data_IF_957146794986
#
_entry.id   IF_957146794986
#
_cell.length_a   1.000
_cell.length_b   1.000
_cell.length_c   1.000
_cell.angle_alpha   90.00
_cell.angle_beta   90.00
_cell.angle_gamma   90.00
#
_symmetry.space_group_name_H-M   'P 1'
#
loop_
_entity.id
_entity.type
_entity.pdbx_description
1 polymer ?
#
# COMPACT_ATOMS: atom_id res chain seq x y z
N UNK A 1 -2.05 -38.04 13.20
CA UNK A 1 -3.26 -38.82 14.47
C UNK A 1 -3.03 -37.62 15.82
N UNK A 2 -1.86 -37.34 15.88
CA UNK A 2 -1.83 -36.53 17.21
C UNK A 2 -2.43 -35.47 17.19
N UNK A 3 -1.98 -34.55 15.84
CA UNK A 3 -3.07 -33.07 15.77
C UNK A 3 -4.61 -33.35 15.63
N UNK A 4 -5.40 -34.10 15.85
CA UNK A 4 -6.59 -34.68 15.75
C UNK A 4 -6.70 -34.65 17.68
N UNK A 5 -5.76 -35.24 18.24
CA UNK A 5 -6.46 -35.37 19.84
C UNK A 5 -6.22 -34.09 19.99
N UNK A 6 -4.80 -32.86 19.59
CA UNK A 6 -4.69 -31.72 20.72
C UNK A 6 -5.69 -30.78 20.19
N UNK A 7 -6.45 -30.60 18.92
CA UNK A 7 -7.50 -30.29 18.75
C UNK A 7 -8.54 -30.57 19.34
N UNK A 8 -8.97 -31.66 19.58
CA UNK A 8 -10.12 -32.16 20.76
C UNK A 8 -9.99 -31.57 22.66
N UNK A 9 -8.55 -31.66 22.96
CA UNK A 9 -8.40 -31.43 24.02
C UNK A 9 -8.10 -30.10 24.57
N UNK A 10 -7.67 -28.91 23.58
CA UNK A 10 -7.15 -27.84 23.81
C UNK A 10 -7.64 -27.14 23.31
N UNK A 11 -8.92 -27.16 22.32
CA UNK A 11 -9.38 -26.20 21.80
C UNK A 11 -9.99 -24.43 22.08
N UNK A 12 -9.45 -23.41 21.61
CA UNK A 12 -9.96 -22.55 22.50
C UNK A 12 -11.09 -22.40 22.99
N UNK A 13 -11.63 -21.38 23.57
CA UNK A 13 -13.15 -21.11 23.37
C UNK A 13 -13.39 -20.09 22.45
N UNK A 14 -14.88 -20.16 21.40
CA UNK A 14 -15.12 -19.00 21.05
C UNK A 14 -15.70 -17.77 20.98
N UNK A 15 -15.86 -17.78 22.54
CA UNK A 15 -15.89 -16.49 23.30
C UNK A 15 -14.87 -15.67 23.82
N UNK A 16 -13.52 -16.09 23.52
CA UNK A 16 -12.31 -15.61 23.70
C UNK A 16 -11.59 -14.43 23.67
N UNK A 17 -11.64 -13.67 23.82
CA UNK A 17 -11.49 -12.43 23.38
C UNK A 17 -9.21 -12.32 23.18
N UNK A 18 -8.61 -13.32 23.31
CA UNK A 18 -8.02 -13.62 23.22
C UNK A 18 -6.91 -12.92 21.64
N UNK A 19 -6.06 -13.11 20.88
CA UNK A 19 -5.45 -12.76 19.78
C UNK A 19 -5.61 -14.03 19.01
N UNK A 20 -4.60 -14.90 20.05
CA UNK A 20 -4.77 -16.49 19.05
C UNK A 20 -5.97 -16.89 19.29
N UNK A 21 -7.17 -16.97 20.61
CA UNK A 21 -8.02 -17.56 20.51
C UNK A 21 -8.68 -17.41 18.84
N UNK A 22 -9.51 -15.47 18.92
CA UNK A 22 -9.71 -15.15 17.41
C UNK A 22 -8.94 -15.43 16.05
N UNK A 23 -7.96 -15.84 16.00
CA UNK A 23 -7.28 -15.92 15.11
C UNK A 23 -7.54 -17.78 14.78
N UNK A 24 -7.11 -18.46 15.65
CA UNK A 24 -7.72 -19.88 15.38
C UNK A 24 -9.28 -20.30 14.76
N UNK A 25 -10.02 -19.69 15.43
CA UNK A 25 -11.08 -19.71 14.63
C UNK A 25 -11.37 -19.01 12.83
N UNK A 26 -11.07 -17.69 12.92
CA UNK A 26 -10.97 -16.96 11.43
C UNK A 26 -9.90 -17.42 10.84
N UNK A 27 -9.11 -18.27 10.99
CA UNK A 27 -8.37 -19.51 10.48
C UNK A 27 -9.05 -20.81 10.18
N UNK A 28 -9.86 -21.14 10.76
CA UNK A 28 -10.70 -22.74 10.55
C UNK A 28 -11.84 -22.14 9.60
N UNK A 29 -12.42 -21.01 10.01
CA UNK A 29 -13.66 -20.13 9.14
C UNK A 29 -12.90 -19.86 7.40
N UNK A 30 -11.77 -19.55 7.37
CA UNK A 30 -11.06 -19.42 6.37
C UNK A 30 -10.81 -20.58 5.30
N UNK A 31 -10.56 -21.55 5.92
CA UNK A 31 -10.49 -23.04 5.15
C UNK A 31 -11.18 -24.11 5.07
N UNK A 32 -12.44 -23.43 6.04
CA UNK A 32 -13.65 -24.19 5.74
C UNK A 32 -14.79 -23.63 3.99
N UNK A 33 -14.16 -22.07 4.27
CA UNK A 33 -14.76 -21.39 2.98
C UNK A 33 -13.87 -22.03 1.73
N UNK A 34 -12.31 -21.78 1.79
CA UNK A 34 -11.60 -22.39 0.78
C UNK A 34 -11.81 -24.00 0.32
N UNK A 35 -12.15 -24.78 1.22
CA UNK A 35 -12.88 -26.86 0.91
C UNK A 35 -14.07 -26.28 0.39
N UNK A 36 -14.53 -25.88 0.47
CA UNK A 36 -16.39 -25.55 -0.07
C UNK A 36 -16.02 -24.88 -1.60
N UNK A 37 -15.31 -23.70 -1.82
CA UNK A 37 -14.75 -23.13 -2.93
C UNK A 37 -14.17 -24.15 -3.97
N UNK A 38 -13.27 -24.78 -3.67
CA UNK A 38 -12.14 -26.25 -4.10
C UNK A 38 -13.26 -27.24 -4.62
N UNK A 39 -14.29 -27.45 -4.09
CA UNK A 39 -15.83 -28.40 -3.98
C UNK A 39 -16.67 -28.45 -5.15
N UNK A 40 -16.70 -26.53 -5.30
CA UNK A 40 -17.95 -26.00 -5.74
C UNK A 40 -17.37 -26.72 -7.62
N UNK A 41 -18.36 -26.85 -8.44
CA UNK A 41 -18.42 -26.78 -9.76
C UNK A 41 -19.03 -25.28 -10.24
N UNK A 42 -18.31 -24.15 -10.20
CA UNK A 42 -18.55 -23.10 -10.66
C UNK A 42 -20.02 -22.34 -11.60
N UNK A 43 -19.22 -23.84 -12.79
CA UNK A 43 -20.21 -23.74 -14.01
C UNK A 43 -21.77 -23.88 -13.80
N UNK A 44 -21.76 -24.59 -12.52
CA UNK A 44 -23.46 -25.10 -12.23
C UNK A 44 -23.81 -24.15 -11.85
N UNK A 45 -23.65 -23.67 -10.74
CA UNK A 45 -24.10 -22.70 -9.74
C UNK A 45 -23.26 -21.51 -9.45
N UNK A 46 -22.98 -20.43 -10.23
CA UNK A 46 -22.45 -19.04 -10.91
C UNK A 46 -22.40 -18.24 -9.29
N UNK A 47 -23.68 -18.28 -9.15
CA UNK A 47 -24.20 -17.26 -7.78
C UNK A 47 -23.90 -17.57 -6.79
N UNK A 48 -23.59 -18.98 -6.23
CA UNK A 48 -23.05 -19.22 -5.25
C UNK A 48 -21.68 -19.21 -4.96
N UNK A 49 -21.21 -19.52 -6.32
CA UNK A 49 -19.80 -19.09 -6.49
C UNK A 49 -19.02 -18.04 -6.60
N UNK A 50 -19.82 -16.92 -6.86
CA UNK A 50 -19.63 -15.72 -6.33
C UNK A 50 -19.86 -14.87 -4.99
N UNK A 51 -21.01 -15.88 -4.29
CA UNK A 51 -21.13 -15.72 -2.61
C UNK A 51 -20.00 -15.84 -1.97
N UNK A 52 -19.19 -17.37 -2.44
CA UNK A 52 -18.53 -17.89 -1.55
C UNK A 52 -16.60 -17.29 -1.50
N UNK A 53 -16.43 -16.47 -2.70
CA UNK A 53 -15.49 -15.97 -3.47
C UNK A 53 -15.37 -14.61 -2.13
N UNK A 54 -16.72 -14.09 -2.38
CA UNK A 54 -17.18 -12.57 -1.34
C UNK A 54 -16.45 -13.00 -0.28
N UNK A 55 -17.09 -14.28 0.33
CA UNK A 55 -16.80 -14.35 2.03
C UNK A 55 -15.31 -15.23 2.02
N UNK A 56 -14.94 -15.66 1.18
CA UNK A 56 -13.73 -16.10 1.23
C UNK A 56 -12.78 -14.94 1.25
N UNK A 57 -13.12 -13.69 0.59
CA UNK A 57 -11.57 -12.19 0.65
C UNK A 57 -12.13 -11.82 1.94
N UNK A 58 -13.53 -11.61 2.71
CA UNK A 58 -13.66 -11.40 3.95
C UNK A 58 -12.95 -11.92 5.25
N UNK A 59 -13.06 -13.47 4.62
CA UNK A 59 -12.25 -14.42 5.55
C UNK A 59 -10.76 -14.07 5.71
N UNK A 60 -9.54 -13.89 4.34
CA UNK A 60 -8.45 -13.85 4.26
C UNK A 60 -8.64 -12.56 5.11
N UNK A 61 -8.78 -11.27 4.92
CA UNK A 61 -8.90 -9.76 5.47
C UNK A 61 -9.10 -9.93 6.74
N UNK A 62 -9.74 -11.07 7.84
CA UNK A 62 -10.49 -11.16 8.90
C UNK A 62 -9.06 -11.44 9.49
N UNK A 63 -8.12 -12.50 8.75
CA UNK A 63 -6.89 -13.19 9.23
C UNK A 63 -5.98 -12.41 9.25
N UNK A 64 -5.71 -11.73 7.90
CA UNK A 64 -4.65 -10.41 7.91
C UNK A 64 -5.03 -9.40 9.28
N UNK A 65 -6.16 -9.10 9.24
CA UNK A 65 -5.87 -8.25 10.28
C UNK A 65 -6.04 -8.63 11.87
N UNK A 66 -6.22 -9.83 12.19
CA UNK A 66 -5.76 -10.28 13.41
C UNK A 66 -4.50 -10.68 13.60
N UNK A 67 -3.56 -10.85 11.99
CA UNK A 67 -2.27 -11.13 12.24
C UNK A 67 -1.43 -9.94 12.42
N UNK A 68 -1.94 -8.89 11.83
CA UNK A 68 -1.30 -7.50 12.10
C UNK A 68 -1.80 -6.75 13.91
N UNK A 69 -2.96 -7.46 14.37
CA UNK A 69 -3.15 -7.20 15.78
C UNK A 69 -2.08 -8.04 16.21
N UNK A 70 -1.64 -9.36 16.29
CA UNK A 70 -0.62 -9.89 16.79
C UNK A 70 0.83 -9.34 16.51
N UNK A 71 0.82 -9.05 15.44
CA UNK A 71 2.24 -8.15 15.12
C UNK A 71 2.85 -6.65 15.65
N UNK A 72 1.36 -6.18 16.28
CA UNK A 72 1.48 -4.70 17.23
C UNK A 72 1.65 -5.18 18.57
N UNK A 73 1.24 -6.39 18.57
CA UNK A 73 1.43 -6.90 20.05
C UNK A 73 3.04 -7.61 20.21
N UNK A 74 3.81 -8.27 19.47
CA UNK A 74 4.51 -9.42 19.56
C UNK A 74 5.80 -8.40 19.27
N UNK A 75 5.87 -7.74 18.07
CA UNK A 75 6.86 -7.66 17.29
C UNK A 75 6.69 -5.86 16.93
N UNK A 76 6.49 -4.55 18.19
CA UNK A 76 6.03 -3.30 18.16
C UNK A 76 7.29 -2.93 17.20
N UNK A 77 8.43 -2.98 17.79
CA UNK A 77 9.67 -2.71 17.18
C UNK A 77 10.51 -2.87 16.06
N UNK A 78 9.87 -4.40 15.70
CA UNK A 78 10.69 -4.57 14.74
C UNK A 78 9.64 -5.24 13.06
N UNK A 79 9.16 -3.87 13.23
CA UNK A 79 8.02 -4.10 11.80
C UNK A 79 8.57 -3.46 10.81
N UNK A 80 8.53 -3.61 9.59
CA UNK A 80 8.94 -3.22 8.09
C UNK A 80 8.66 -1.78 8.36
N UNK A 81 9.47 -0.50 7.51
CA UNK A 81 9.08 0.54 7.50
C UNK A 81 8.44 0.68 6.38
N UNK A 82 6.86 1.69 6.42
CA UNK A 82 6.41 1.41 5.16
C UNK A 82 6.20 3.23 4.68
N UNK A 83 7.50 3.81 5.21
CA UNK A 83 7.51 5.34 4.29
C UNK A 83 7.20 5.47 3.04
N UNK A 84 7.16 4.62 2.20
CA UNK A 84 7.11 4.20 0.92
C UNK A 84 5.57 4.73 0.55
N UNK A 85 4.53 4.28 1.45
CA UNK A 85 3.22 4.84 0.96
C UNK A 85 2.86 6.09 1.11
N UNK A 86 3.96 7.33 1.72
CA UNK A 86 3.42 8.18 1.10
C UNK A 86 3.94 8.77 -0.54
N UNK A 87 4.25 7.55 -1.00
CA UNK A 87 4.42 7.82 -3.16
C UNK A 87 3.02 7.44 -3.39
N UNK A 88 2.40 6.65 -3.02
CA UNK A 88 0.95 5.78 -3.36
C UNK A 88 0.08 7.08 -3.14
N UNK A 89 -0.81 6.94 -4.44
CA UNK A 89 -1.73 7.87 -4.54
C UNK A 89 -2.96 7.48 -3.22
N UNK A 90 -3.43 8.89 -3.03
CA UNK A 90 -4.62 8.74 -1.63
C UNK A 90 -5.67 7.72 -1.91
N UNK A 91 -6.05 7.70 -3.13
CA UNK A 91 -6.85 6.33 -3.77
C UNK A 91 -6.87 4.75 -3.35
N UNK A 92 -5.48 4.87 -3.30
CA UNK A 92 -4.96 3.21 -2.73
C UNK A 92 -4.61 2.91 -1.43
N UNK A 93 -5.07 4.14 -0.44
CA UNK A 93 -5.02 4.15 0.91
C UNK A 93 -6.15 4.16 1.38
N UNK A 94 -7.06 3.18 0.80
CA UNK A 94 -8.10 2.47 1.96
C UNK A 94 -7.97 0.93 2.30
N UNK A 95 -8.95 0.53 3.32
CA UNK A 95 -8.53 -0.15 4.48
C UNK A 95 -8.47 -1.45 3.97
N UNK A 96 -8.94 -2.14 2.58
CA UNK A 96 -8.53 -2.96 1.91
C UNK A 96 -7.49 -3.24 1.34
N UNK A 97 -6.51 -2.61 1.39
CA UNK A 97 -5.16 -3.07 0.55
C UNK A 97 -5.05 -4.41 0.58
N UNK A 98 -4.49 -4.48 1.91
CA UNK A 98 -3.95 -5.85 2.29
C UNK A 98 -4.18 -7.22 1.90
N UNK A 99 -5.52 -7.34 1.98
CA UNK A 99 -6.33 -8.41 1.10
C UNK A 99 -6.10 -8.69 -0.12
N UNK A 100 -6.35 -7.14 -0.74
CA UNK A 100 -6.04 -7.31 -2.21
C UNK A 100 -4.36 -7.96 -2.48
N UNK A 101 -3.71 -7.38 -1.63
CA UNK A 101 -2.17 -7.92 -2.09
C UNK A 101 -1.74 -9.02 -1.51
N UNK A 102 -2.63 -10.13 -1.08
CA UNK A 102 -2.81 -11.33 -0.20
C UNK A 102 -3.15 -12.04 -1.64
N UNK A 103 -4.38 -11.42 -2.33
CA UNK A 103 -4.91 -12.31 -3.37
C UNK A 103 -4.03 -12.00 -4.42
N UNK A 104 -3.03 -11.07 -5.04
CA UNK A 104 -2.11 -10.45 -5.94
C UNK A 104 -1.05 -11.79 -5.56
N UNK A 105 -0.54 -11.87 -4.45
CA UNK A 105 0.61 -12.75 -4.55
C UNK A 105 -0.08 -13.73 -4.82
N UNK A 106 -1.45 -14.20 -4.67
CA UNK A 106 -1.42 -15.96 -4.43
C UNK A 106 -1.71 -16.03 -6.06
N UNK A 107 -2.49 -14.92 -7.00
CA UNK A 107 -2.29 -14.74 -8.65
C UNK A 107 -0.61 -15.24 -9.46
N UNK A 108 0.02 -13.86 -8.41
CA UNK A 108 1.23 -13.95 -9.19
C UNK A 108 1.72 -15.43 -8.90
N UNK A 109 2.17 -15.68 -7.73
CA UNK A 109 2.43 -17.07 -7.41
C UNK A 109 1.72 -18.25 -8.23
N UNK A 110 0.67 -18.60 -8.78
CA UNK A 110 0.24 -19.43 -9.24
C UNK A 110 0.55 -19.22 -10.96
N UNK A 111 0.80 -17.85 -11.47
CA UNK A 111 1.67 -17.84 -12.64
C UNK A 111 1.03 -17.06 -13.90
N UNK A 112 -0.03 -16.37 -12.80
CA UNK A 112 -1.01 -14.94 -13.55
C UNK A 112 0.00 -14.39 -13.50
N UNK A 113 -0.26 -12.92 -14.69
CA UNK A 113 0.01 -11.89 -15.00
C UNK A 113 -0.41 -10.67 -15.10
N UNK A 114 0.09 -9.46 -14.23
CA UNK A 114 -1.00 -8.28 -14.26
C UNK A 114 -0.71 -7.64 -15.72
N UNK A 115 -2.05 -7.17 -16.18
CA UNK A 115 -2.72 -6.97 -17.67
C UNK A 115 -1.17 -5.80 -17.71
N UNK A 116 -0.66 -5.75 -18.96
CA UNK A 116 0.09 -5.37 -19.96
C UNK A 116 1.62 -4.96 -18.61
N UNK A 117 1.60 -5.35 -17.95
CA UNK A 117 2.82 -5.42 -17.12
C UNK A 117 3.77 -6.89 -16.90
N UNK A 118 3.98 -7.74 -17.58
CA UNK A 118 4.60 -8.89 -17.51
C UNK A 118 6.23 -9.00 -17.48
N UNK A 119 7.03 -8.26 -17.59
CA UNK A 119 8.23 -8.17 -17.13
C UNK A 119 7.94 -7.84 -15.68
N UNK A 120 7.42 -7.02 -14.69
CA UNK A 120 7.24 -6.50 -13.74
C UNK A 120 6.41 -7.43 -12.95
N UNK A 121 5.89 -8.35 -13.65
CA UNK A 121 5.06 -9.59 -12.71
C UNK A 121 6.21 -10.91 -12.94
N UNK A 122 6.77 -11.10 -13.85
CA UNK A 122 8.02 -12.26 -13.94
C UNK A 122 9.05 -11.91 -12.62
N UNK A 123 9.81 -10.39 -12.44
CA UNK A 123 10.02 -9.90 -11.58
C UNK A 123 9.79 -10.29 -10.57
N UNK A 124 8.18 -10.22 -10.03
CA UNK A 124 8.03 -10.07 -8.63
C UNK A 124 7.06 -11.21 -8.45
N UNK A 125 7.62 -12.56 -9.48
CA UNK A 125 6.90 -13.97 -9.07
C UNK A 125 7.78 -14.84 -7.90
N UNK A 126 9.34 -14.57 -7.52
CA UNK A 126 9.41 -15.28 -6.99
C UNK A 126 9.22 -14.53 -5.37
N UNK A 127 8.93 -13.24 -5.29
CA UNK A 127 8.71 -12.24 -3.58
C UNK A 127 7.43 -13.01 -3.53
N UNK A 128 6.38 -13.29 -4.62
CA UNK A 128 4.97 -13.66 -4.47
C UNK A 128 4.92 -14.80 -3.71
N UNK A 129 5.66 -15.75 -4.13
CA UNK A 129 6.16 -17.52 -3.89
C UNK A 129 6.25 -17.54 -2.77
N UNK A 130 7.21 -16.54 -2.45
CA UNK A 130 7.90 -16.32 -0.83
C UNK A 130 7.00 -15.74 0.36
N UNK A 131 6.31 -14.91 -0.11
CA UNK A 131 5.57 -14.15 0.47
C UNK A 131 4.45 -15.42 0.99
N UNK A 132 3.86 -15.94 0.00
CA UNK A 132 2.35 -16.67 0.55
C UNK A 132 2.72 -17.91 0.89
N UNK A 133 3.94 -18.56 1.20
CA UNK A 133 5.24 -19.38 1.65
C UNK A 133 4.86 -19.09 3.34
N UNK A 134 5.37 -17.85 3.53
CA UNK A 134 5.80 -17.40 4.52
C UNK A 134 4.43 -16.88 5.72
N UNK A 135 3.48 -16.72 4.63
CA UNK A 135 2.03 -16.28 5.35
C UNK A 135 1.33 -17.67 5.88
N UNK A 136 1.70 -19.16 5.15
CA UNK A 136 1.11 -20.08 5.67
C UNK A 136 2.37 -20.90 6.85
N UNK A 137 3.32 -20.39 6.82
CA UNK A 137 4.38 -19.96 8.01
C UNK A 137 3.97 -19.77 8.87
N UNK A 138 3.02 -18.76 8.66
CA UNK A 138 3.06 -17.84 10.12
C UNK A 138 1.57 -18.50 10.43
N UNK A 139 0.54 -18.86 9.70
CA UNK A 139 -0.82 -19.46 10.33
C UNK A 139 -0.52 -20.62 10.44
N UNK A 140 0.47 -21.37 10.17
CA UNK A 140 0.37 -22.69 11.14
C UNK A 140 1.10 -22.59 12.39
N UNK A 141 2.45 -21.18 12.29
CA UNK A 141 3.09 -21.25 13.67
C UNK A 141 1.88 -20.41 14.86
N UNK A 142 0.65 -19.78 14.41
CA UNK A 142 -0.13 -19.16 15.29
C UNK A 142 -1.04 -19.92 15.58
N UNK A 143 -1.88 -21.29 14.96
CA UNK A 143 -2.70 -22.07 15.20
C UNK A 143 -2.02 -23.14 16.09
N UNK A 144 -0.58 -23.43 15.87
CA UNK A 144 0.04 -24.80 16.74
C UNK A 144 0.02 -24.17 18.09
N UNK A 145 0.38 -22.80 18.61
CA UNK A 145 0.51 -21.97 19.80
C UNK A 145 -0.97 -21.80 20.27
N UNK A 146 -2.11 -21.45 19.44
CA UNK A 146 -3.11 -21.56 20.12
C UNK A 146 -4.08 -22.67 20.80
N UNK A 147 -3.17 -23.91 20.07
CA UNK A 147 -3.72 -25.05 20.99
C UNK A 147 -2.82 -25.47 22.11
N UNK A 148 -1.66 -24.68 22.49
CA UNK A 148 -0.69 -24.57 23.50
C UNK A 148 -0.86 -24.04 24.65
N UNK A 149 -0.80 -22.53 24.10
CA UNK A 149 -1.07 -21.57 25.61
C UNK A 149 -1.09 -20.71 24.38
N UNK A 150 -2.21 -19.64 24.82
CA UNK A 150 -2.74 -18.31 24.11
C UNK A 150 -2.20 -17.45 25.04
N UNK A 151 -1.54 -17.26 25.75
CA UNK A 151 -0.88 -15.94 26.66
C UNK A 151 0.53 -15.93 26.34
N UNK A 152 1.54 -16.99 25.75
CA UNK A 152 2.55 -16.72 25.04
C UNK A 152 2.74 -16.68 23.93
N UNK A 153 3.48 -15.40 23.25
CA UNK A 153 4.22 -15.76 21.93
C UNK A 153 5.55 -16.09 21.91
N UNK A 154 5.72 -17.11 21.34
CA UNK A 154 6.99 -18.13 21.56
C UNK A 154 8.18 -16.70 20.31
N UNK A 155 9.23 -17.42 20.76
CA UNK A 155 10.47 -16.26 19.35
C UNK A 155 10.11 -16.94 18.16
N UNK A 156 9.97 -18.39 17.82
CA UNK A 156 9.81 -18.99 16.84
C UNK A 156 8.53 -18.53 15.69
N UNK A 157 7.48 -18.21 17.06
CA UNK A 157 6.34 -17.09 16.30
C UNK A 157 7.24 -15.74 15.80
N UNK A 158 7.46 -15.06 16.30
CA UNK A 158 8.42 -13.75 16.67
C UNK A 158 9.00 -13.66 15.10
N UNK A 159 10.01 -14.92 15.06
CA UNK A 159 10.73 -15.13 13.70
C UNK A 159 9.95 -14.71 12.23
N UNK A 160 8.80 -15.64 12.19
CA UNK A 160 8.36 -16.17 11.63
C UNK A 160 7.30 -14.65 11.02
N UNK A 161 6.95 -14.10 12.31
CA UNK A 161 5.60 -12.56 11.60
C UNK A 161 6.91 -11.82 11.03
N UNK A 162 8.26 -11.91 11.71
CA UNK A 162 8.90 -10.70 11.46
C UNK A 162 9.58 -10.63 9.60
N UNK A 163 9.80 -12.15 9.63
CA UNK A 163 10.22 -12.11 8.18
C UNK A 163 8.72 -12.01 7.42
N UNK A 164 7.60 -12.57 7.53
CA UNK A 164 6.45 -12.43 6.95
C UNK A 164 6.11 -10.64 6.33
N UNK A 165 6.31 -9.95 7.45
CA UNK A 165 6.27 -8.61 7.71
C UNK A 165 7.25 -7.69 7.38
N UNK A 166 8.68 -8.17 6.23
CA UNK A 166 9.55 -7.81 5.92
C UNK A 166 9.23 -7.87 4.05
N UNK A 167 8.65 -9.35 3.76
CA UNK A 167 8.27 -9.98 2.31
C UNK A 167 6.72 -9.38 2.31
N UNK A 168 6.07 -8.58 2.94
CA UNK A 168 4.81 -8.42 3.10
C UNK A 168 4.85 -6.39 2.40
N UNK A 169 5.62 -6.04 3.33
CA UNK A 169 6.07 -4.34 3.06
C UNK A 169 6.39 -4.39 1.21
N UNK A 170 8.04 -5.24 1.20
CA UNK A 170 8.68 -5.37 0.03
C UNK A 170 7.78 -5.71 -1.23
N UNK A 171 7.02 -6.78 -1.21
CA UNK A 171 5.78 -6.77 -2.16
C UNK A 171 4.72 -5.74 -2.29
N UNK A 172 4.07 -5.12 -1.28
CA UNK A 172 3.16 -4.23 -1.18
C UNK A 172 4.30 -2.92 -2.09
N UNK A 173 5.28 -2.71 -1.89
CA UNK A 173 5.65 -1.51 -2.59
C UNK A 173 5.80 -2.00 -4.21
N UNK A 174 6.85 -3.10 -4.42
CA UNK A 174 6.57 -3.77 -5.67
C UNK A 174 5.35 -3.86 -6.91
N UNK A 175 4.19 -3.97 -5.86
CA UNK A 175 2.97 -4.63 -6.68
C UNK A 175 2.11 -2.89 -6.72
N UNK A 176 1.94 -2.17 -6.16
CA UNK A 176 1.62 -0.67 -5.63
C UNK A 176 2.29 -0.50 -7.15
N UNK A 177 3.76 0.18 -7.35
CA UNK A 177 4.30 0.45 -8.37
C UNK A 177 4.42 0.03 -9.94
N UNK A 178 3.76 -1.26 -9.74
CA UNK A 178 3.54 -1.52 -10.72
C UNK A 178 2.12 -1.22 -11.11
N UNK A 179 1.06 -1.12 -10.55
CA UNK A 179 -0.45 -0.61 -10.58
C UNK A 179 -0.51 0.54 -11.20
N UNK A 180 -0.02 1.61 -10.27
CA UNK A 180 0.38 3.30 -10.19
C UNK A 180 1.29 3.36 -10.87
N UNK A 181 1.28 4.77 -11.15
CA UNK A 181 2.22 5.70 -11.18
C UNK A 181 3.11 5.97 -10.04
N UNK A 182 4.29 5.65 -9.83
CA UNK A 182 4.60 5.93 -8.45
C UNK A 182 5.79 6.87 -8.67
N UNK A 183 6.21 8.28 -7.97
CA UNK A 183 7.08 9.28 -8.38
C UNK A 183 8.25 8.53 -8.08
N UNK A 184 9.26 8.91 -8.91
CA UNK A 184 10.48 8.84 -8.55
C UNK A 184 11.03 9.84 -7.94
N UNK A 185 12.06 9.85 -6.86
CA UNK A 185 12.75 10.53 -6.21
C UNK A 185 12.46 12.17 -7.13
N UNK A 186 13.25 11.77 -8.14
CA UNK A 186 13.82 12.89 -9.39
C UNK A 186 12.49 13.41 -9.05
N UNK A 187 11.46 12.86 -9.98
CA UNK A 187 10.08 13.51 -9.75
C UNK A 187 9.52 14.51 -8.44
N UNK A 188 9.59 14.01 -7.80
CA UNK A 188 9.17 14.56 -6.10
C UNK A 188 10.35 15.96 -5.67
N UNK A 189 11.04 15.14 -5.69
CA UNK A 189 12.23 16.44 -5.94
C UNK A 189 12.20 17.41 -7.12
N UNK A 190 11.42 17.31 -8.20
CA UNK A 190 11.16 18.08 -9.23
C UNK A 190 9.51 18.99 -8.94
N UNK A 191 8.88 18.53 -8.04
CA UNK A 191 7.67 18.48 -7.63
C UNK A 191 7.85 19.85 -6.58
N UNK A 192 8.59 19.46 -5.54
CA UNK A 192 9.05 20.52 -4.45
C UNK A 192 10.01 21.92 -4.61
N UNK A 193 10.60 21.56 -5.77
CA UNK A 193 11.00 22.76 -6.31
C UNK A 193 10.02 24.14 -6.58
N UNK A 194 8.77 23.25 -7.55
CA UNK A 194 7.38 23.80 -7.77
C UNK A 194 7.08 24.36 -6.78
N UNK A 195 7.11 24.19 -6.02
CA UNK A 195 6.07 24.37 -4.92
C UNK A 195 6.78 25.22 -4.28
N UNK A 196 7.94 25.18 -3.87
CA UNK A 196 8.37 26.15 -3.32
C UNK A 196 8.89 27.54 -4.64
N UNK A 197 8.93 27.60 -5.76
CA UNK A 197 8.46 28.36 -6.76
C UNK A 197 7.00 29.14 -6.41
N UNK A 198 6.19 28.59 -5.88
CA UNK A 198 4.84 29.03 -5.89
C UNK A 198 4.93 29.90 -4.09
N UNK A 199 5.41 29.24 -3.57
CA UNK A 199 5.84 30.00 -1.99
C UNK A 199 5.99 31.40 -1.56
N UNK A 200 7.69 31.16 -2.75
CA UNK A 200 7.70 32.12 -2.62
C UNK A 200 7.56 33.48 -3.24
N UNK A 201 6.80 33.11 -4.86
CA UNK A 201 6.22 34.10 -5.50
C UNK A 201 5.81 34.93 -4.58
N UNK A 202 4.12 33.95 -4.08
CA UNK A 202 3.93 34.49 -2.62
C UNK A 202 4.32 35.26 -1.98
N UNK A 203 4.87 34.91 -1.30
CA UNK A 203 5.76 35.69 0.01
C UNK A 203 6.44 37.14 -0.80
N UNK A 204 7.24 36.88 -2.18
CA UNK A 204 7.35 38.13 -2.42
C UNK A 204 6.45 38.94 -2.68
N UNK A 205 4.86 38.21 -3.18
CA UNK A 205 3.84 39.18 -3.38
C UNK A 205 2.95 40.48 -2.49
N UNK A 206 3.38 39.34 -1.41
CA UNK A 206 2.90 39.82 0.26
C UNK A 206 3.62 40.79 0.56
N UNK A 207 5.29 40.82 0.49
CA UNK A 207 6.18 41.79 0.57
C UNK A 207 6.25 42.89 0.03
N UNK A 208 5.47 43.10 -1.38
CA UNK A 208 5.32 43.96 -2.59
C UNK A 208 4.15 45.06 -1.76
N UNK A 209 3.14 44.29 -1.16
CA UNK A 209 1.74 44.65 -0.73
C UNK A 209 1.02 44.56 -2.33
N UNK A 210 1.32 43.57 -2.84
CA UNK A 210 0.38 43.21 -4.19
C UNK A 210 -0.47 42.55 -3.56
N UNK A 211 -0.42 41.84 -2.63
CA UNK A 211 -1.74 40.75 -2.20
C UNK A 211 -1.69 41.28 -1.00
N UNK A 212 -2.54 40.86 -0.11
CA UNK A 212 -3.01 40.83 1.58
C UNK A 212 -3.42 39.10 1.93
N UNK A 213 -2.64 39.16 3.12
CA UNK A 213 -2.70 37.52 4.01
C UNK A 213 -4.14 37.28 3.74
N UNK A 214 -5.24 38.11 4.20
CA UNK A 214 -6.96 37.61 4.33
C UNK A 214 -7.37 37.41 2.80
N UNK A 215 -6.54 38.12 1.75
CA UNK A 215 -7.12 36.99 0.20
C UNK A 215 -6.64 35.78 0.03
N UNK A 216 -6.04 35.43 0.89
CA UNK A 216 -5.24 34.56 0.68
C UNK A 216 -6.09 33.23 1.26
N UNK A 217 -6.25 33.54 2.64
CA UNK A 217 -6.96 32.49 4.26
C UNK A 217 -8.87 32.73 3.47
N UNK A 218 -8.89 33.58 2.53
CA UNK A 218 -10.37 33.57 2.35
C UNK A 218 -10.42 32.90 0.85
N UNK A 219 -9.49 32.02 0.11
CA UNK A 219 -9.35 31.52 -0.82
C UNK A 219 -9.77 32.89 -2.03
N UNK A 220 -9.36 33.74 -2.23
CA UNK A 220 -10.15 34.63 -3.27
C UNK A 220 -10.20 33.81 -4.37
N UNK A 221 -11.43 33.92 -5.15
CA UNK A 221 -10.95 33.34 -6.68
C UNK A 221 -10.07 33.50 -7.94
N UNK A 222 -9.88 34.93 -7.46
CA UNK A 222 -9.14 35.77 -8.74
C UNK A 222 -7.70 35.29 -8.19
N UNK A 223 -7.47 35.31 -6.70
CA UNK A 223 -6.07 35.11 -6.83
C UNK A 223 -5.36 33.43 -6.88
N UNK A 224 -6.58 32.57 -7.10
CA UNK A 224 -6.26 31.59 -7.05
C UNK A 224 -5.84 31.05 -8.54
N UNK A 225 -6.47 31.95 -9.41
CA UNK A 225 -6.06 31.75 -11.08
C UNK A 225 -4.91 32.59 -11.16
N UNK A 226 -4.39 33.11 -10.14
CA UNK A 226 -3.74 34.89 -10.74
C UNK A 226 -2.10 34.34 -10.03
N UNK A 227 -2.07 33.23 -8.86
CA UNK A 227 -0.60 32.80 -8.64
C UNK A 227 -0.10 31.83 -9.08
N UNK A 228 -0.71 31.15 -9.31
CA UNK A 228 0.19 30.10 -11.03
C UNK A 228 0.90 30.76 -12.35
N UNK A 229 -0.12 32.01 -13.01
CA UNK A 229 0.68 32.64 -13.69
C UNK A 229 1.66 33.39 -12.91
N UNK A 230 1.66 34.10 -11.94
CA UNK A 230 2.48 34.86 -11.37
C UNK A 230 4.06 33.91 -11.13
N UNK A 231 3.33 32.72 -10.13
CA UNK A 231 4.56 32.03 -10.04
C UNK A 231 5.23 31.36 -11.83
N UNK A 232 4.51 31.09 -12.66
CA UNK A 232 5.46 31.04 -13.68
C UNK A 232 6.50 31.79 -14.12
N UNK A 233 6.24 33.61 -13.92
CA UNK A 233 6.80 34.41 -14.64
C UNK A 233 8.11 35.10 -13.24
N UNK A 234 7.35 34.51 -12.59
CA UNK A 234 8.50 35.04 -11.65
C UNK A 234 9.62 33.71 -11.55
N UNK A 235 9.33 32.50 -11.63
CA UNK A 235 10.16 31.27 -12.24
C UNK A 235 10.89 31.20 -13.53
N UNK A 236 10.25 32.13 -14.55
CA UNK A 236 11.35 32.27 -15.39
C UNK A 236 12.39 33.73 -15.50
N UNK A 237 11.63 34.58 -15.00
CA UNK A 237 12.30 35.92 -14.84
C UNK A 237 13.06 36.32 -13.51
N UNK A 238 12.48 35.81 -11.83
CA UNK A 238 13.66 36.48 -10.80
C UNK A 238 14.16 35.04 -10.43
N UNK A 239 13.68 34.06 -10.80
CA UNK A 239 14.21 32.53 -10.34
C UNK A 239 14.95 31.57 -11.59
N UNK A 240 15.70 32.41 -12.34
CA UNK A 240 16.06 31.68 -13.66
C UNK A 240 16.91 30.73 -13.11
N UNK A 241 17.51 30.33 -12.00
CA UNK A 241 18.24 28.74 -11.89
C UNK A 241 17.22 28.11 -10.98
N UNK A 242 15.58 28.08 -11.10
CA UNK A 242 14.99 27.02 -10.11
C UNK A 242 14.39 26.18 -11.28
N UNK A 243 13.38 25.52 -10.94
CA UNK A 243 12.50 24.42 -11.49
C UNK A 243 12.16 25.07 -13.14
N UNK A 244 12.04 26.25 -13.58
CA UNK A 244 11.45 26.79 -14.66
C UNK A 244 12.76 26.90 -15.64
N UNK A 245 14.04 26.89 -15.37
CA UNK A 245 15.04 26.74 -16.25
C UNK A 245 15.14 26.20 -17.06
N UNK A 246 15.14 27.33 -18.28
CA UNK A 246 15.02 26.62 -20.24
C UNK A 246 16.42 26.52 -19.99
N UNK A 247 17.43 26.49 -20.02
CA UNK A 247 18.42 26.48 -20.32
C UNK A 247 18.86 24.77 -20.17
N UNK A 248 18.26 24.24 -19.13
CA UNK A 248 18.35 23.00 -18.67
C UNK A 248 17.61 22.37 -19.63
N UNK A 249 17.98 20.56 -19.20
CA UNK A 249 17.20 19.93 -20.09
C UNK A 249 15.72 19.40 -20.40
N UNK A 250 14.93 19.72 -21.22
CA UNK A 250 13.69 19.29 -21.37
C UNK A 250 13.11 18.21 -20.11
N UNK A 251 14.43 16.95 -20.41
CA UNK A 251 13.44 15.90 -19.40
C UNK A 251 13.85 16.22 -17.95
N UNK A 252 14.58 17.46 -17.95
CA UNK A 252 15.01 18.07 -15.93
C UNK A 252 13.80 18.55 -15.40
N UNK A 253 12.88 19.17 -16.07
CA UNK A 253 11.84 19.85 -16.27
C UNK A 253 10.22 18.91 -15.86
N UNK A 254 9.84 19.97 -14.92
CA UNK A 254 8.24 19.05 -14.23
C UNK A 254 7.62 18.70 -15.59
N UNK A 255 6.80 17.39 -15.24
CA UNK A 255 5.60 16.97 -16.24
C UNK A 255 5.03 18.13 -16.55
N UNK A 256 4.24 18.68 -15.59
CA UNK A 256 3.68 19.90 -15.29
C UNK A 256 4.03 21.46 -16.33
N UNK A 257 4.79 21.18 -16.62
CA UNK A 257 5.85 22.19 -17.53
C UNK A 257 6.12 22.19 -18.96
N UNK A 258 6.30 21.32 -18.95
CA UNK A 258 6.86 19.95 -19.83
C UNK A 258 6.50 20.30 -21.44
N UNK A 259 5.06 20.13 -21.40
CA UNK A 259 4.64 20.18 -22.79
C UNK A 259 4.41 21.26 -23.36
N UNK A 260 4.64 22.58 -22.49
CA UNK A 260 4.57 24.01 -22.84
C UNK A 260 5.97 24.66 -22.82
N UNK A 261 6.98 23.70 -22.90
CA UNK A 261 8.21 24.56 -22.74
C UNK A 261 8.73 25.73 -24.62
N UNK A 262 7.84 25.40 -25.63
CA UNK A 262 8.20 26.16 -26.31
C UNK A 262 7.46 27.15 -25.92
N UNK A 263 6.01 27.61 -25.65
CA UNK A 263 5.57 28.43 -25.05
C UNK A 263 6.32 29.38 -23.98
N UNK A 264 6.81 28.56 -23.13
CA UNK A 264 7.85 29.55 -21.81
C UNK A 264 8.78 29.89 -22.60
N UNK A 265 9.51 30.00 -23.34
CA UNK A 265 10.58 30.03 -24.35
C UNK A 265 10.07 31.88 -24.83
N UNK A 266 8.91 31.74 -25.09
CA UNK A 266 8.52 33.06 -26.01
C UNK A 266 7.95 34.35 -24.67
N UNK A 267 7.91 34.12 -23.58
CA UNK A 267 7.48 34.92 -22.41
C UNK A 267 8.97 35.32 -22.26
#
# INVERSE_FOLDING_TARGET
>A
MMNRFRKWLYKPKRSDPQLLARFYYADEELNQVAAELDSLDGRKDPQRCTLLVSQFRSCQDNVLNIINQIMDECIPQDRAPRDFCVKFPEEIRHDNLAGQLWFGAECLAAGSIIMNRELESMAMRPLAKELTRSLEDVRGALRDQALRDLNTYTEKMREALRHFDVLFAEFELSYVSAMVPVKSPREYYVQQEVIVLFCETVERALDFGYLTQDMIDDYEPALMFSIPRLAIVCGLVVYADGPLNLDRKVEDMSELFRPFHTLLRKI
#
